data_IF_043873564016
#
_entry.id   IF_043873564016
#
_cell.length_a   1.000
_cell.length_b   1.000
_cell.length_c   1.000
_cell.angle_alpha   90.00
_cell.angle_beta   90.00
_cell.angle_gamma   90.00
#
_symmetry.space_group_name_H-M   'P 1'
#
loop_
_entity.id
_entity.type
_entity.pdbx_description
1 polymer ?
#
# COMPACT_ATOMS: atom_id res chain seq x y z
N UNK A 1 25.27 14.49 -7.00
CA UNK A 1 24.61 14.91 -6.05
C UNK A 1 23.72 16.02 -6.24
N UNK A 2 22.37 15.70 -6.35
CA UNK A 2 21.58 16.52 -5.91
C UNK A 2 20.55 16.77 -4.88
N UNK A 3 21.55 17.99 -4.66
CA UNK A 3 20.90 18.43 -2.90
C UNK A 3 19.20 18.56 -3.32
N UNK A 4 18.45 17.85 -1.95
CA UNK A 4 17.31 17.82 -1.75
C UNK A 4 16.73 19.05 -1.08
N UNK A 5 16.92 20.12 -1.48
CA UNK A 5 16.71 21.04 -0.98
C UNK A 5 14.95 21.94 -1.60
N UNK A 6 14.41 20.83 -0.62
CA UNK A 6 12.54 20.84 -0.29
C UNK A 6 12.50 21.15 0.93
N UNK A 7 13.33 22.29 2.13
CA UNK A 7 12.95 22.22 2.95
C UNK A 7 11.82 23.46 3.67
N UNK A 8 11.58 23.89 2.42
CA UNK A 8 9.75 24.90 2.83
C UNK A 8 8.77 24.14 2.34
N UNK A 9 8.08 24.50 3.69
CA UNK A 9 6.36 24.17 3.16
C UNK A 9 5.88 24.80 2.18
N UNK A 10 5.26 24.25 1.30
CA UNK A 10 4.48 25.20 0.13
C UNK A 10 3.27 25.45 0.61
N UNK A 11 3.36 27.13 0.19
CA UNK A 11 1.77 28.18 0.36
C UNK A 11 1.04 27.52 0.54
N UNK A 12 0.32 26.64 0.09
CA UNK A 12 -0.81 26.05 0.08
C UNK A 12 -1.34 25.05 0.96
N UNK A 13 -0.25 24.24 1.29
CA UNK A 13 -0.42 23.12 2.16
C UNK A 13 -0.74 23.21 3.95
N UNK A 14 -1.73 22.79 4.11
CA UNK A 14 -1.78 22.36 5.87
C UNK A 14 -0.76 22.28 6.28
N UNK A 15 0.01 22.47 8.00
CA UNK A 15 1.06 21.86 8.48
C UNK A 15 1.03 20.36 8.51
N UNK A 16 -0.06 19.42 8.84
CA UNK A 16 -0.87 18.54 9.07
C UNK A 16 0.00 17.56 7.87
N UNK A 17 -0.41 18.18 6.63
CA UNK A 17 -0.04 17.41 5.56
C UNK A 17 1.76 17.41 5.07
N UNK A 18 1.73 18.33 5.43
CA UNK A 18 3.17 18.86 5.37
C UNK A 18 3.92 17.29 6.19
N UNK A 19 3.85 17.76 7.42
CA UNK A 19 4.27 16.44 8.25
C UNK A 19 4.35 15.27 7.98
N UNK A 20 3.02 14.63 7.23
CA UNK A 20 2.68 13.34 6.66
C UNK A 20 3.29 12.78 5.48
N UNK A 21 3.35 13.97 4.72
CA UNK A 21 4.42 14.33 3.61
C UNK A 21 5.76 13.69 3.81
N UNK A 22 6.07 14.48 4.86
CA UNK A 22 7.61 14.12 5.16
C UNK A 22 7.77 13.21 5.81
N UNK A 23 6.93 12.66 6.43
CA UNK A 23 7.31 10.76 7.48
C UNK A 23 7.28 10.28 5.90
N UNK A 24 5.98 9.77 5.01
CA UNK A 24 5.96 9.10 3.89
C UNK A 24 7.28 9.02 2.79
N UNK A 25 7.99 10.45 2.64
CA UNK A 25 8.91 10.64 2.08
C UNK A 25 10.30 9.66 2.57
N UNK A 26 10.61 10.12 4.30
CA UNK A 26 11.54 9.74 4.92
C UNK A 26 11.11 7.97 4.68
N UNK A 27 9.96 7.86 5.51
CA UNK A 27 9.68 6.33 5.29
C UNK A 27 10.36 5.55 3.97
N UNK A 28 9.82 6.13 2.96
CA UNK A 28 10.68 5.35 1.44
C UNK A 28 11.78 5.30 1.51
N UNK A 29 12.48 6.71 1.55
CA UNK A 29 14.07 6.91 1.08
C UNK A 29 14.97 5.81 2.39
N UNK A 30 14.51 5.71 3.59
CA UNK A 30 15.01 4.82 4.60
C UNK A 30 14.81 3.23 4.64
N UNK A 31 13.49 2.67 3.51
CA UNK A 31 12.97 1.67 3.87
C UNK A 31 12.87 1.09 4.91
N UNK A 32 12.08 2.53 5.98
CA UNK A 32 11.47 1.69 7.23
C UNK A 32 10.64 0.91 7.33
N UNK A 33 11.14 -0.11 8.01
CA UNK A 33 9.79 -1.19 8.14
C UNK A 33 9.17 -1.21 9.36
N UNK A 34 9.66 -0.61 10.52
CA UNK A 34 9.28 0.02 11.86
C UNK A 34 7.08 -0.17 11.51
N UNK A 35 6.67 -0.26 12.66
CA UNK A 35 5.70 -0.98 12.39
C UNK A 35 4.22 0.95 12.69
N UNK A 36 5.35 1.61 13.60
CA UNK A 36 4.81 3.35 13.59
C UNK A 36 5.20 4.33 11.83
N UNK A 37 6.36 3.39 11.17
CA UNK A 37 5.97 4.04 9.86
C UNK A 37 5.31 3.74 8.95
N UNK A 38 4.77 4.54 7.78
CA UNK A 38 3.59 4.60 6.70
C UNK A 38 3.85 3.50 5.91
N UNK A 39 2.60 2.48 5.81
CA UNK A 39 2.92 1.26 5.34
C UNK A 39 2.83 2.26 3.70
N UNK A 40 3.55 1.59 2.44
CA UNK A 40 3.67 2.19 0.99
C UNK A 40 3.86 1.11 0.25
N UNK A 41 3.05 0.47 -0.41
CA UNK A 41 3.50 -0.40 -1.32
C UNK A 41 3.17 -0.25 -2.89
N UNK A 42 3.71 -0.61 -3.53
CA UNK A 42 3.66 -0.73 -5.22
C UNK A 42 3.62 -2.46 -5.67
N UNK A 43 2.44 -2.25 -6.12
CA UNK A 43 1.59 -3.46 -6.69
C UNK A 43 1.39 -3.10 -8.57
N UNK A 44 2.76 -4.31 -9.02
CA UNK A 44 2.88 -4.06 -10.39
C UNK A 44 2.16 -5.50 -11.04
N UNK A 45 2.27 -6.45 -10.39
CA UNK A 45 1.05 -7.70 -11.42
C UNK A 45 0.22 -7.84 -10.52
N UNK A 46 -0.79 -8.50 -10.88
CA UNK A 46 -1.85 -9.49 -10.64
C UNK A 46 -1.62 -10.70 -10.81
N UNK A 47 -1.69 -11.71 -10.17
CA UNK A 47 -2.19 -12.97 -10.82
C UNK A 47 -3.16 -14.05 -10.32
N UNK A 48 -3.91 -14.36 -11.30
CA UNK A 48 -4.67 -15.00 -11.24
C UNK A 48 -4.22 -16.65 -10.62
N UNK A 49 -4.97 -16.85 -9.36
CA UNK A 49 -4.94 -18.26 -8.81
C UNK A 49 -5.97 -19.05 -8.54
N UNK A 50 -6.20 -20.31 -9.07
CA UNK A 50 -7.22 -21.34 -8.21
C UNK A 50 -7.70 -21.08 -6.81
N UNK A 51 -8.87 -21.14 -6.95
CA UNK A 51 -9.59 -20.52 -5.26
C UNK A 51 -8.69 -21.81 -4.12
N UNK A 52 -9.17 -23.37 -4.95
CA UNK A 52 -8.17 -24.26 -3.93
C UNK A 52 -7.03 -24.06 -3.60
N UNK A 53 -6.34 -23.89 -4.27
CA UNK A 53 -4.92 -23.96 -4.40
C UNK A 53 -4.29 -22.70 -3.65
N UNK A 54 -5.14 -21.77 -3.67
CA UNK A 54 -4.77 -20.75 -2.58
C UNK A 54 -5.63 -21.26 -1.23
N UNK A 55 -6.30 -21.32 -0.93
CA UNK A 55 -6.81 -22.34 0.30
C UNK A 55 -5.72 -22.78 1.18
N UNK A 56 -5.42 -23.98 0.36
CA UNK A 56 -4.43 -24.82 1.14
C UNK A 56 -3.31 -24.12 1.14
N UNK A 57 -2.45 -23.04 0.38
CA UNK A 57 -1.35 -22.52 0.43
C UNK A 57 -1.22 -21.21 1.96
N UNK A 58 -2.58 -20.68 2.10
CA UNK A 58 -3.25 -20.14 3.30
C UNK A 58 -3.67 -20.16 4.46
N UNK A 59 -4.11 -21.73 4.01
CA UNK A 59 -4.78 -22.75 5.42
C UNK A 59 -5.75 -21.92 5.57
N UNK A 60 -6.55 -21.59 4.72
CA UNK A 60 -8.05 -20.97 5.23
C UNK A 60 -9.37 -21.36 4.05
N UNK A 61 -9.60 -22.36 4.64
CA UNK A 61 -10.42 -23.58 4.38
C UNK A 61 -11.91 -22.51 3.94
N UNK A 62 -11.89 -21.65 4.55
CA UNK A 62 -13.31 -20.76 4.22
C UNK A 62 -13.16 -20.02 3.16
N UNK A 63 -12.47 -19.96 2.05
CA UNK A 63 -12.51 -19.52 0.90
C UNK A 63 -12.93 -20.06 -0.44
N UNK A 64 -13.36 -21.17 -0.20
CA UNK A 64 -14.18 -22.15 -1.30
C UNK A 64 -15.82 -22.25 -1.76
N UNK A 65 -15.73 -21.03 -1.17
CA UNK A 65 -17.25 -20.52 -1.81
C UNK A 65 -17.17 -19.76 -2.93
N UNK A 66 -17.94 -19.86 -4.31
CA UNK A 66 -18.44 -18.25 -4.79
C UNK A 66 -17.25 -18.75 -6.47
N UNK A 67 -16.14 -18.61 -6.24
CA UNK A 67 -14.78 -17.96 -7.28
C UNK A 67 -14.09 -19.28 -7.57
N UNK A 68 -13.97 -19.79 -8.64
CA UNK A 68 -12.40 -20.29 -9.38
C UNK A 68 -11.11 -19.98 -8.93
N UNK A 69 -11.54 -18.68 -9.17
CA UNK A 69 -10.12 -17.57 -9.36
C UNK A 69 -10.49 -16.84 -8.54
N UNK A 70 -9.43 -16.25 -7.89
CA UNK A 70 -8.91 -15.02 -7.37
C UNK A 70 -7.15 -14.32 -7.65
N UNK A 71 -7.54 -13.30 -7.70
CA UNK A 71 -6.46 -12.84 -8.22
C UNK A 71 -5.15 -12.17 -6.52
N UNK A 72 -4.10 -12.29 -7.33
CA UNK A 72 -3.41 -12.11 -6.02
C UNK A 72 -1.82 -10.75 -6.36
N UNK A 73 -2.10 -9.96 -5.11
CA UNK A 73 -1.42 -8.92 -6.04
C UNK A 73 0.42 -9.08 -5.85
N UNK A 74 1.46 -9.32 -6.70
CA UNK A 74 2.84 -8.96 -6.20
C UNK A 74 3.10 -7.49 -6.47
N UNK A 75 3.50 -7.02 -4.97
CA UNK A 75 3.91 -5.81 -4.96
C UNK A 75 5.17 -5.71 -4.01
N UNK A 76 5.88 -4.41 -4.28
CA UNK A 76 7.12 -4.17 -3.20
C UNK A 76 6.81 -3.38 -2.32
N UNK A 77 7.04 -3.68 -1.11
CA UNK A 77 6.79 -2.59 -0.14
C UNK A 77 8.24 -2.06 0.40
N UNK A 78 8.15 -0.69 0.00
CA UNK A 78 8.82 0.19 0.23
C UNK A 78 8.72 1.31 1.83
N UNK A 79 7.76 1.37 2.42
CA UNK A 79 7.78 1.57 3.88
C UNK A 79 6.91 0.48 4.96
N UNK A 80 6.76 0.68 6.30
CA UNK A 80 5.88 -0.15 7.07
C UNK A 80 5.86 -1.45 6.76
N UNK A 81 5.36 -2.28 7.47
CA UNK A 81 5.13 -3.47 7.76
C UNK A 81 3.94 -4.33 7.39
N UNK A 82 3.53 -5.09 5.97
CA UNK A 82 2.13 -5.81 6.02
C UNK A 82 1.85 -6.82 7.12
N UNK A 83 0.88 -6.97 7.26
CA UNK A 83 -0.18 -7.89 8.36
C UNK A 83 -1.07 -9.00 7.76
N UNK A 84 -1.38 -9.98 8.26
CA UNK A 84 -2.84 -10.33 7.95
C UNK A 84 -4.11 -9.98 8.46
N UNK A 85 -4.65 -10.17 8.11
CA UNK A 85 -6.10 -9.15 8.50
C UNK A 85 -6.81 -7.67 9.29
N UNK A 86 -5.65 -7.23 8.89
CA UNK A 86 -5.55 -5.55 8.82
C UNK A 86 -5.95 -5.33 7.34
N UNK A 87 -7.05 -4.03 7.71
CA UNK A 87 -7.35 -3.55 6.47
C UNK A 87 -6.52 -2.57 5.77
N UNK A 88 -6.47 -2.08 4.28
CA UNK A 88 -5.80 -1.57 3.76
C UNK A 88 -6.22 -0.35 2.60
N UNK A 89 -5.79 0.20 2.63
CA UNK A 89 -6.61 1.30 1.65
C UNK A 89 -5.37 1.42 0.34
N UNK A 90 -6.55 0.88 -0.80
CA UNK A 90 -5.64 0.64 -2.00
C UNK A 90 -6.40 1.45 -3.10
N UNK A 91 -4.89 2.78 -3.91
CA UNK A 91 -5.43 3.70 -4.55
C UNK A 91 -5.29 3.45 -6.12
N UNK A 92 -6.20 3.05 -6.41
CA UNK A 92 -6.35 3.15 -8.08
C UNK A 92 -5.62 4.01 -8.84
N UNK A 93 -5.16 3.55 -10.35
CA UNK A 93 -4.22 4.18 -10.97
C UNK A 93 -4.86 5.68 -11.35
N UNK A 94 -5.85 5.95 -11.55
CA UNK A 94 -6.82 7.06 -11.42
C UNK A 94 -7.18 7.67 -9.90
N UNK A 95 -6.26 7.40 -9.19
CA UNK A 95 -6.14 8.22 -7.78
C UNK A 95 -5.54 9.51 -8.16
N UNK A 96 -6.87 10.68 -7.76
CA UNK A 96 -6.31 12.07 -7.17
C UNK A 96 -6.78 12.48 -5.68
N UNK A 97 -5.93 13.60 -5.17
CA UNK A 97 -6.50 14.36 -4.16
C UNK A 97 -8.22 14.34 -4.25
N UNK A 98 -9.15 14.92 -5.19
CA UNK A 98 -10.23 15.29 -5.68
C UNK A 98 -11.05 14.15 -5.75
N UNK A 99 -10.41 12.93 -6.12
CA UNK A 99 -11.27 11.02 -6.51
C UNK A 99 -10.81 10.21 -5.49
N UNK A 100 -11.44 9.90 -4.44
CA UNK A 100 -11.20 9.08 -3.60
C UNK A 100 -11.67 7.51 -4.14
N UNK A 101 -10.63 6.91 -5.18
CA UNK A 101 -11.00 5.69 -5.87
C UNK A 101 -9.68 4.78 -4.70
N UNK A 102 -10.55 4.52 -3.38
CA UNK A 102 -10.22 3.89 -2.00
C UNK A 102 -11.13 2.38 -2.21
N UNK A 103 -10.54 1.85 -2.27
CA UNK A 103 -10.89 0.22 -1.94
C UNK A 103 -10.11 -0.27 -0.62
N UNK A 104 -11.07 -0.47 0.11
CA UNK A 104 -10.93 -0.98 1.40
C UNK A 104 -11.28 -2.84 1.46
N UNK A 105 -10.02 -3.39 1.53
CA UNK A 105 -9.58 -4.88 1.71
C UNK A 105 -9.22 -5.56 2.73
#
# INVERSE_FOLDING_TARGET
DISDDISSKPLDMSEEEFKTLTQIKGGIKNCDNSEESPLIIYVSKMQPIDTKAYAVATKNPSLNQGESTRLIAFGRVFSGKIERGKEYYIFGATHSKEKKDVIKM
#
